data_IF_636210929419
#
_entry.id   IF_636210929419
#
_cell.length_a   1.000
_cell.length_b   1.000
_cell.length_c   1.000
_cell.angle_alpha   90.00
_cell.angle_beta   90.00
_cell.angle_gamma   90.00
#
_symmetry.space_group_name_H-M   'P 1'
#
loop_
_entity.id
_entity.type
_entity.pdbx_description
1 polymer ?
#
# COMPACT_ATOMS: atom_id res chain seq x y z
N UNK A 1 -3.34 -13.16 -1.55
CA UNK A 1 -3.64 -12.04 -3.08
C UNK A 1 -3.08 -12.82 -4.15
N UNK A 2 -1.59 -12.71 -3.94
CA UNK A 2 -0.53 -13.05 -5.34
C UNK A 2 -0.97 -14.21 -5.92
N UNK A 3 -1.09 -15.26 -4.96
CA UNK A 3 -1.80 -16.44 -5.51
C UNK A 3 -2.78 -16.84 -6.12
N UNK A 4 -4.20 -16.24 -5.58
CA UNK A 4 -5.22 -15.76 -6.34
C UNK A 4 -4.98 -15.25 -7.26
N UNK A 5 -4.14 -14.20 -7.46
CA UNK A 5 -4.07 -13.29 -9.14
C UNK A 5 -3.29 -14.20 -10.25
N UNK A 6 -2.80 -14.79 -9.85
CA UNK A 6 -1.78 -15.93 -10.57
C UNK A 6 -2.92 -17.30 -11.33
N UNK A 7 -3.62 -17.66 -10.01
CA UNK A 7 -4.36 -18.35 -10.42
C UNK A 7 -5.71 -18.01 -11.46
N UNK A 8 -6.55 -16.75 -11.37
CA UNK A 8 -7.72 -16.27 -11.88
C UNK A 8 -6.80 -15.50 -13.46
N UNK A 9 -5.86 -14.48 -13.49
CA UNK A 9 -5.15 -13.54 -14.00
C UNK A 9 -3.96 -13.76 -14.53
N UNK A 10 -3.54 -15.28 -14.62
CA UNK A 10 -2.18 -15.59 -15.38
C UNK A 10 -2.36 -14.74 -16.87
N UNK A 11 -1.28 -14.02 -17.29
CA UNK A 11 -1.04 -13.35 -18.63
C UNK A 11 0.82 -13.45 -19.16
N UNK A 12 0.71 -13.61 -20.41
CA UNK A 12 2.45 -14.06 -20.85
C UNK A 12 2.94 -12.28 -20.24
N UNK A 13 2.55 -11.49 -20.32
CA UNK A 13 3.48 -10.10 -19.84
C UNK A 13 3.05 -9.32 -18.79
N UNK A 14 2.50 -10.27 -17.81
CA UNK A 14 2.49 -9.97 -16.32
C UNK A 14 3.39 -10.95 -15.28
N UNK A 15 3.90 -10.18 -14.62
CA UNK A 15 4.56 -11.00 -13.25
C UNK A 15 4.54 -10.58 -12.01
N UNK A 16 4.08 -11.12 -11.16
CA UNK A 16 3.37 -11.12 -9.59
C UNK A 16 4.86 -11.48 -8.81
N UNK A 17 5.26 -10.13 -8.07
CA UNK A 17 5.90 -10.32 -7.06
C UNK A 17 5.95 -9.61 -5.59
N UNK A 18 5.82 -10.49 -4.69
CA UNK A 18 5.67 -9.68 -3.17
C UNK A 18 7.07 -8.73 -2.81
N UNK A 19 6.68 -7.55 -2.62
CA UNK A 19 6.79 -6.49 -2.61
C UNK A 19 6.74 -5.80 -0.88
N UNK A 20 7.13 -5.12 -0.26
CA UNK A 20 6.98 -4.28 0.95
C UNK A 20 7.53 -2.65 0.49
N UNK A 21 6.21 -1.90 0.02
CA UNK A 21 7.35 -0.75 -0.24
C UNK A 21 7.48 0.20 0.78
N UNK A 22 8.02 0.12 1.72
CA UNK A 22 8.66 0.99 2.66
C UNK A 22 9.89 0.67 2.76
N UNK A 23 10.45 -0.48 2.18
CA UNK A 23 12.05 -1.06 1.96
C UNK A 23 12.75 -0.92 1.09
N UNK A 24 13.74 0.24 1.36
CA UNK A 24 14.71 1.00 0.23
C UNK A 24 15.34 -0.12 -0.15
N UNK A 25 16.38 -1.14 0.51
CA UNK A 25 17.34 -1.76 -0.53
C UNK A 25 16.44 -2.68 -1.61
N UNK A 26 15.13 -2.97 -1.35
CA UNK A 26 14.18 -3.80 -2.05
C UNK A 26 14.49 -3.21 -3.55
N UNK A 27 14.03 -2.04 -3.62
CA UNK A 27 13.96 -1.05 -4.19
C UNK A 27 14.54 -0.87 -5.69
N UNK A 28 15.98 -0.39 -5.01
CA UNK A 28 16.97 -0.74 -5.44
C UNK A 28 17.93 -1.61 -6.74
N UNK A 29 18.04 -2.81 -5.44
CA UNK A 29 17.98 -3.64 -6.47
C UNK A 29 17.29 -4.25 -7.16
N UNK A 30 15.24 -4.35 -7.03
CA UNK A 30 14.63 -4.24 -7.91
C UNK A 30 14.90 -3.41 -9.42
N UNK A 31 14.75 -1.99 -9.22
CA UNK A 31 14.87 -1.86 -10.20
C UNK A 31 16.58 -1.64 -11.12
N UNK A 32 17.06 -1.65 -10.35
CA UNK A 32 18.60 -2.45 -11.84
C UNK A 32 18.55 -3.88 -12.05
N UNK A 33 17.46 -4.53 -11.69
CA UNK A 33 17.39 -5.65 -12.77
C UNK A 33 16.41 -5.38 -13.68
N UNK A 34 15.19 -4.76 -13.08
CA UNK A 34 13.84 -4.40 -13.98
C UNK A 34 13.90 -3.28 -14.93
N UNK A 35 14.29 -1.76 -14.37
CA UNK A 35 14.49 -0.91 -15.05
C UNK A 35 13.19 0.17 -13.96
N UNK A 36 13.21 1.35 -14.58
CA UNK A 36 12.32 2.26 -14.20
C UNK A 36 11.11 2.10 -15.40
N UNK A 37 9.87 2.46 -14.69
CA UNK A 37 8.41 2.24 -15.14
C UNK A 37 8.22 3.35 -15.98
N UNK A 38 7.58 3.83 -17.22
CA UNK A 38 7.04 5.13 -17.40
C UNK A 38 5.55 5.07 -17.02
N UNK A 39 4.62 4.63 -16.42
CA UNK A 39 3.76 4.25 -15.81
C UNK A 39 3.78 3.15 -14.51
N UNK A 40 3.07 3.81 -13.05
CA UNK A 40 3.12 3.84 -12.35
C UNK A 40 1.71 3.32 -11.53
N UNK A 41 1.21 2.32 -10.99
CA UNK A 41 -0.30 2.63 -10.53
C UNK A 41 -0.20 2.04 -9.20
N UNK A 42 -0.97 2.59 -8.59
CA UNK A 42 -1.52 2.33 -6.21
C UNK A 42 -2.83 2.33 -6.65
N UNK A 43 -3.56 1.36 -6.57
CA UNK A 43 -4.74 1.11 -6.08
C UNK A 43 -5.12 1.05 -4.83
N UNK A 44 -5.54 1.71 -4.39
CA UNK A 44 -6.08 1.45 -2.87
C UNK A 44 -5.75 0.93 -1.57
N UNK A 45 -3.93 1.45 -2.10
CA UNK A 45 -2.96 0.61 -1.13
C UNK A 45 -2.37 1.54 0.10
N UNK A 46 -2.10 2.88 -0.08
CA UNK A 46 -1.65 3.88 0.29
C UNK A 46 -2.15 3.90 1.82
N UNK A 47 -3.05 4.00 1.91
CA UNK A 47 -4.10 4.24 3.17
C UNK A 47 -3.43 3.09 4.50
N UNK A 48 -3.35 1.93 4.00
CA UNK A 48 -2.76 0.51 5.21
C UNK A 48 -1.06 1.30 5.23
N UNK A 49 -0.74 1.92 4.81
CA UNK A 49 1.00 2.28 4.72
C UNK A 49 0.52 3.23 6.13
N UNK A 50 1.72 2.70 6.98
CA UNK A 50 2.04 4.08 8.22
C UNK A 50 2.89 4.88 7.71
N UNK A 51 4.06 5.05 6.90
CA UNK A 51 4.73 6.18 5.95
C UNK A 51 4.72 6.20 5.18
N UNK A 52 3.36 6.93 4.37
CA UNK A 52 2.81 7.21 3.05
C UNK A 52 4.17 7.95 2.67
N UNK A 53 4.21 8.52 3.43
CA UNK A 53 6.00 9.91 2.81
C UNK A 53 6.91 8.76 2.23
N UNK A 54 7.56 8.43 2.50
CA UNK A 54 8.44 7.13 2.78
C UNK A 54 8.09 6.26 0.74
N UNK A 55 6.96 5.43 0.89
CA UNK A 55 5.92 4.55 0.09
C UNK A 55 5.89 5.98 -0.93
N UNK A 56 6.18 6.67 -1.08
CA UNK A 56 5.71 7.63 -2.55
C UNK A 56 6.88 8.14 -2.66
N UNK A 57 7.76 8.30 -2.23
CA UNK A 57 9.28 8.32 -2.18
C UNK A 57 10.17 7.52 -2.98
N UNK A 58 9.66 5.99 -2.51
CA UNK A 58 10.05 4.46 -3.03
C UNK A 58 9.43 4.27 -4.38
N UNK A 59 8.00 5.08 -4.73
CA UNK A 59 6.98 5.04 -6.10
C UNK A 59 7.91 5.99 -7.04
N UNK A 60 8.27 7.04 -6.14
CA UNK A 60 8.62 7.95 -7.53
C UNK A 60 9.96 7.38 -8.02
N UNK A 61 10.97 6.53 -7.38
CA UNK A 61 12.66 5.89 -7.81
C UNK A 61 11.88 4.92 -8.90
N UNK A 62 10.24 4.31 -8.65
CA UNK A 62 10.48 3.16 -9.85
C UNK A 62 9.93 4.06 -11.14
N UNK A 63 9.61 5.00 -10.91
CA UNK A 63 9.47 6.18 -12.53
C UNK A 63 10.55 6.48 -13.09
N UNK A 64 10.22 5.66 -14.07
CA UNK A 64 11.29 6.82 -15.68
C UNK A 64 11.47 8.22 -15.46
N UNK A 65 12.46 8.94 -15.82
CA UNK A 65 12.22 10.15 -16.34
C UNK A 65 10.94 10.57 -17.06
N UNK A 66 10.44 11.63 -17.07
CA UNK A 66 9.50 11.83 -17.54
C UNK A 66 7.77 11.05 -17.44
N UNK A 67 7.73 9.77 -16.24
CA UNK A 67 7.03 8.68 -16.34
C UNK A 67 5.78 9.35 -15.54
N UNK A 68 4.81 8.74 -15.51
CA UNK A 68 3.81 9.02 -14.83
C UNK A 68 3.01 8.20 -13.58
N UNK A 69 2.41 8.54 -12.22
CA UNK A 69 1.64 7.91 -11.88
C UNK A 69 0.64 8.02 -11.46
N UNK A 70 -0.41 7.26 -11.24
CA UNK A 70 -2.08 7.29 -10.93
C UNK A 70 -2.38 6.63 -9.59
N UNK A 71 -2.50 7.34 -8.73
CA UNK A 71 -2.39 6.97 -7.31
C UNK A 71 -3.92 7.20 -6.80
N UNK A 72 -4.54 6.32 -6.39
CA UNK A 72 -6.32 6.08 -5.58
C UNK A 72 -6.10 5.42 -4.02
N UNK A 73 -6.40 6.26 -3.06
CA UNK A 73 -6.73 5.98 -1.78
C UNK A 73 -8.30 6.79 -0.89
N UNK A 74 -8.79 6.40 0.08
CA UNK A 74 -9.36 7.29 -0.05
C UNK A 74 -8.82 7.96 0.98
N UNK A 75 -9.48 9.72 0.93
CA UNK A 75 -8.99 10.62 1.35
C UNK A 75 -9.57 10.91 2.95
N UNK A 76 -10.72 10.48 3.30
CA UNK A 76 -10.97 10.22 4.14
C UNK A 76 -11.73 8.54 4.48
N UNK A 77 -11.45 8.29 5.73
CA UNK A 77 -12.11 7.07 5.71
C UNK A 77 -13.02 7.00 7.01
N UNK A 78 -14.45 7.00 6.74
CA UNK A 78 -15.82 7.38 7.34
C UNK A 78 -15.95 6.11 8.40
N UNK A 79 -15.04 5.05 8.59
CA UNK A 79 -14.78 3.78 8.76
C UNK A 79 -14.28 4.06 10.47
N UNK A 80 -13.09 4.90 10.27
CA UNK A 80 -12.53 5.63 11.39
C UNK A 80 -13.12 6.08 12.79
N UNK A 81 -14.58 7.02 12.09
CA UNK A 81 -14.84 7.76 13.04
C UNK A 81 -16.24 6.63 13.70
N UNK A 82 -16.73 5.57 13.01
CA UNK A 82 -17.09 4.24 13.56
C UNK A 82 -16.65 3.57 14.35
N UNK A 83 -15.48 3.26 14.23
CA UNK A 83 -14.20 2.67 15.26
C UNK A 83 -14.01 3.55 16.38
N UNK A 84 -13.89 4.47 16.17
CA UNK A 84 -13.89 5.29 17.72
C UNK A 84 -14.98 5.79 18.45
N UNK A 85 -15.95 5.67 18.00
CA UNK A 85 -17.54 5.40 18.91
C UNK A 85 -17.98 4.15 19.04
N UNK A 86 -17.22 3.20 18.30
CA UNK A 86 -17.65 1.88 19.12
C UNK A 86 -16.72 1.24 19.84
N UNK A 87 -15.60 1.72 19.93
CA UNK A 87 -14.44 1.60 20.99
C UNK A 87 -14.87 2.25 22.63
N UNK A 88 -15.50 3.52 22.53
CA UNK A 88 -16.26 4.46 23.31
C UNK A 88 -17.61 3.60 23.99
N UNK A 89 -18.14 2.76 23.07
CA UNK A 89 -19.48 2.43 23.58
C UNK A 89 -19.13 0.98 24.63
N UNK A 90 -19.99 0.89 25.82
CA UNK A 90 -19.98 -0.20 26.46
C UNK A 90 -19.80 -1.29 26.57
N UNK A 91 -20.76 -1.90 25.30
CA UNK A 91 -20.46 -3.36 24.86
C UNK A 91 -18.73 -3.68 24.32
N UNK A 92 -18.22 -2.76 23.58
CA UNK A 92 -16.60 -3.12 23.25
C UNK A 92 -15.67 -1.97 23.70
N UNK A 93 -15.49 -1.41 24.66
CA UNK A 93 -14.76 -0.74 25.55
C UNK A 93 -13.66 -1.83 25.85
N UNK A 94 -14.23 -2.88 26.45
CA UNK A 94 -13.49 -4.16 26.99
C UNK A 94 -12.36 -4.71 26.04
N UNK A 95 -12.47 -3.93 24.58
CA UNK A 95 -11.24 -4.47 23.17
C UNK A 95 -9.86 -2.96 23.20
N UNK A 96 -10.54 -2.11 23.78
CA UNK A 96 -9.92 -0.69 23.49
C UNK A 96 -8.45 -1.20 23.76
N UNK A 97 -7.66 -1.92 24.51
CA UNK A 97 -6.26 -2.38 24.26
C UNK A 97 -5.79 -3.41 23.14
N UNK A 98 -6.80 -3.91 22.58
CA UNK A 98 -6.26 -4.49 21.25
C UNK A 98 -6.23 -3.39 20.19
N UNK A 99 -5.11 -2.62 20.72
CA UNK A 99 -5.15 -0.99 19.70
C UNK A 99 -3.76 -1.62 18.93
N UNK A 100 -4.11 -2.99 17.93
CA UNK A 100 -2.94 -2.27 16.77
C UNK A 100 -2.37 -0.39 16.64
N UNK A 101 -1.00 -0.51 17.09
CA UNK A 101 -0.35 0.45 17.18
C UNK A 101 -0.73 0.88 16.20
N UNK A 102 -1.75 1.98 15.77
CA UNK A 102 -1.87 2.75 14.17
C UNK A 102 -2.72 3.72 14.86
N UNK A 103 -1.76 4.72 15.67
CA UNK A 103 -1.74 5.86 15.48
C UNK A 103 -1.73 6.40 14.32
N UNK A 104 -3.25 7.05 14.18
CA UNK A 104 -4.10 7.87 12.75
C UNK A 104 -2.32 9.22 12.27
#
# INVERSE_FOLDING_TARGET
MLQLAIEKYAHPNIEYKSRDITVDADFATFIVKSGQFPLVYSLGALHWIRDQQKAMRNIATLMAPGGECFVTFPGTMMLIDIYVAMMESSRWTKYSEVREQKTF
#
